data_IF_325614201721
#
_entry.id   IF_325614201721
#
_cell.length_a   1.000
_cell.length_b   1.000
_cell.length_c   1.000
_cell.angle_alpha   90.00
_cell.angle_beta   90.00
_cell.angle_gamma   90.00
#
_symmetry.space_group_name_H-M   'P 1'
#
loop_
_entity.id
_entity.type
_entity.pdbx_description
1 polymer ?
#
# COMPACT_ATOMS: atom_id res chain seq x y z
N UNK A 1 -58.80 -15.03 22.38
CA UNK A 1 -59.97 -15.32 21.73
C UNK A 1 -59.59 -15.22 19.88
N UNK A 2 -59.90 -14.28 19.21
CA UNK A 2 -59.76 -14.27 17.69
C UNK A 2 -58.86 -14.68 17.39
N UNK A 3 -57.44 -15.00 17.69
CA UNK A 3 -56.77 -15.59 16.88
C UNK A 3 -56.99 -17.50 17.04
N UNK A 4 -57.73 -17.58 18.26
CA UNK A 4 -57.97 -19.13 18.35
C UNK A 4 -59.35 -19.74 17.61
N UNK A 5 -60.11 -18.46 17.22
CA UNK A 5 -61.26 -18.24 16.45
C UNK A 5 -60.77 -18.71 15.06
N UNK A 6 -59.64 -17.89 14.73
CA UNK A 6 -58.64 -17.95 13.25
C UNK A 6 -58.39 -19.85 12.89
N UNK A 7 -57.81 -19.75 14.69
CA UNK A 7 -57.24 -21.37 14.05
C UNK A 7 -58.37 -22.35 14.25
N UNK A 8 -59.28 -22.40 14.44
CA UNK A 8 -60.58 -23.43 14.49
C UNK A 8 -61.18 -23.03 13.47
N UNK A 9 -60.82 -21.78 12.44
CA UNK A 9 -61.75 -21.83 11.23
C UNK A 9 -63.26 -21.21 11.25
N UNK A 10 -63.35 -20.64 13.04
CA UNK A 10 -64.40 -20.23 12.74
C UNK A 10 -64.52 -18.90 12.71
N UNK A 11 -66.22 -18.21 11.74
CA UNK A 11 -66.35 -17.14 11.33
C UNK A 11 -65.34 -16.45 10.43
N UNK A 12 -64.04 -16.89 9.81
CA UNK A 12 -63.02 -16.66 8.68
C UNK A 12 -64.14 -16.51 7.30
N UNK A 13 -64.13 -15.20 6.49
CA UNK A 13 -64.52 -14.49 5.42
C UNK A 13 -63.33 -13.93 4.92
N UNK A 14 -62.65 -14.39 4.27
CA UNK A 14 -61.37 -14.22 3.76
C UNK A 14 -60.38 -15.26 3.48
N UNK A 15 -59.71 -15.38 2.63
CA UNK A 15 -58.17 -16.36 2.52
C UNK A 15 -57.09 -15.33 1.98
N UNK A 16 -56.28 -15.11 2.34
CA UNK A 16 -55.14 -14.73 2.17
C UNK A 16 -54.14 -15.69 1.39
N UNK A 17 -53.37 -15.67 0.25
CA UNK A 17 -52.50 -16.53 -0.54
C UNK A 17 -51.53 -15.94 -0.76
N UNK A 18 -50.08 -16.34 0.15
CA UNK A 18 -48.62 -16.26 -0.07
C UNK A 18 -48.00 -17.17 -0.57
N UNK A 19 -47.71 -17.12 -2.16
CA UNK A 19 -47.35 -18.45 -3.26
C UNK A 19 -48.50 -19.39 -2.83
N UNK A 20 -48.10 -20.68 -2.58
CA UNK A 20 -48.70 -22.03 -2.07
C UNK A 20 -49.52 -21.70 -0.57
N UNK A 21 -49.02 -21.43 0.29
CA UNK A 21 -49.78 -21.39 1.15
C UNK A 21 -50.92 -20.16 1.21
N UNK A 22 -52.15 -20.49 2.20
CA UNK A 22 -53.15 -20.19 2.17
C UNK A 22 -53.49 -20.03 3.54
N UNK A 23 -53.92 -18.71 3.80
CA UNK A 23 -54.31 -18.43 5.23
C UNK A 23 -56.07 -17.67 5.75
N UNK A 24 -56.37 -18.46 5.89
CA UNK A 24 -57.62 -17.58 6.54
C UNK A 24 -58.26 -16.73 7.58
N UNK A 25 -58.25 -16.07 7.38
CA UNK A 25 -58.30 -14.57 8.41
C UNK A 25 -60.00 -14.11 8.54
N UNK A 26 -60.09 -12.87 9.31
CA UNK A 26 -61.43 -12.16 9.24
C UNK A 26 -61.38 -10.70 9.09
N UNK A 27 -62.25 -10.50 7.97
CA UNK A 27 -61.93 -9.21 7.23
C UNK A 27 -62.27 -7.68 8.09
N UNK A 28 -62.99 -7.89 9.54
CA UNK A 28 -63.41 -7.21 10.45
C UNK A 28 -61.57 -6.75 11.33
N UNK A 29 -60.99 -7.92 11.27
CA UNK A 29 -59.62 -7.61 11.95
C UNK A 29 -58.66 -7.24 11.63
N UNK A 30 -58.64 -7.49 10.23
CA UNK A 30 -57.53 -7.06 9.03
C UNK A 30 -57.94 -5.74 9.13
N UNK A 31 -59.07 -5.52 8.75
CA UNK A 31 -59.34 -3.62 8.62
C UNK A 31 -59.49 -3.24 9.74
N UNK A 32 -59.60 -3.43 11.14
CA UNK A 32 -59.08 -2.61 12.19
C UNK A 32 -58.15 -2.66 12.52
N UNK A 33 -56.99 -3.43 11.91
CA UNK A 33 -55.86 -3.34 12.24
C UNK A 33 -54.47 -2.85 11.33
N UNK A 34 -54.88 -3.07 9.96
CA UNK A 34 -54.39 -2.69 8.79
C UNK A 34 -55.23 -1.62 7.59
N UNK A 35 -54.44 -0.08 7.76
CA UNK A 35 -55.37 0.73 6.76
C UNK A 35 -55.22 0.05 5.32
N UNK A 36 -54.43 -0.29 4.49
CA UNK A 36 -54.58 -1.41 3.51
C UNK A 36 -55.40 -2.02 3.35
N UNK A 37 -55.94 -2.84 4.51
CA UNK A 37 -56.77 -3.91 3.81
C UNK A 37 -58.07 -3.44 4.28
N UNK A 38 -58.50 -1.93 4.80
CA UNK A 38 -59.40 -1.40 5.72
C UNK A 38 -59.69 -0.44 4.22
N UNK A 39 -59.04 -0.06 3.28
CA UNK A 39 -59.14 0.51 2.07
C UNK A 39 -59.32 -0.22 1.01
N UNK A 40 -59.05 -1.54 0.81
CA UNK A 40 -59.01 -2.40 0.00
C UNK A 40 -60.81 -2.91 -0.07
N UNK A 41 -61.28 -3.36 1.68
CA UNK A 41 -62.66 -3.67 1.51
C UNK A 41 -63.50 -2.71 1.62
N UNK A 42 -63.40 -1.82 1.32
CA UNK A 42 -64.35 -0.34 1.41
C UNK A 42 -64.36 0.36 0.27
N UNK A 43 -63.32 -0.17 -0.38
CA UNK A 43 -63.44 0.03 -2.09
C UNK A 43 -64.78 -0.54 -3.21
N UNK A 44 -65.07 0.16 -4.10
CA UNK A 44 -66.15 -0.87 -4.80
C UNK A 44 -65.22 -1.70 -6.07
N UNK A 45 -63.99 -2.31 -6.08
CA UNK A 45 -63.07 -2.92 -6.46
C UNK A 45 -63.77 -4.48 -6.72
N UNK A 46 -63.29 -4.87 -7.59
CA UNK A 46 -63.60 -6.73 -7.25
C UNK A 46 -63.26 -7.23 -5.43
N UNK A 47 -62.07 -6.99 -5.68
CA UNK A 47 -61.45 -7.34 -3.99
C UNK A 47 -62.07 -7.28 -2.59
N UNK A 48 -63.27 -6.06 -2.97
CA UNK A 48 -64.15 -6.36 -1.65
C UNK A 48 -64.97 -7.33 -1.48
N UNK A 49 -65.49 -7.87 -2.78
CA UNK A 49 -66.56 -9.00 -2.75
C UNK A 49 -65.49 -10.29 -2.61
N UNK A 50 -64.19 -10.57 -3.05
CA UNK A 50 -63.70 -11.95 -2.96
C UNK A 50 -63.35 -12.37 -1.36
N UNK A 51 -63.55 -13.43 -2.03
CA UNK A 51 -62.92 -14.26 -0.56
C UNK A 51 -61.72 -14.94 -0.37
N UNK A 52 -60.95 -14.63 -1.43
CA UNK A 52 -59.49 -15.02 -1.52
C UNK A 52 -59.13 -13.91 -2.05
N UNK A 53 -57.56 -13.23 -1.49
CA UNK A 53 -57.18 -12.00 -2.13
C UNK A 53 -55.34 -13.47 -2.21
N UNK A 54 -54.62 -12.76 -3.49
CA UNK A 54 -53.02 -12.71 -3.64
C UNK A 54 -52.40 -11.92 -3.73
N UNK A 55 -51.06 -12.23 -2.49
CA UNK A 55 -50.28 -11.58 -2.02
C UNK A 55 -48.83 -11.53 -2.74
N UNK A 56 -48.63 -11.54 -3.93
CA UNK A 56 -47.49 -12.09 -4.71
C UNK A 56 -46.29 -11.59 -4.62
N UNK A 57 -45.94 -10.40 -4.00
CA UNK A 57 -44.99 -9.54 -2.92
C UNK A 57 -44.52 -10.12 -1.89
N UNK A 58 -45.37 -10.52 -1.35
CA UNK A 58 -44.84 -11.46 0.14
C UNK A 58 -44.60 -12.90 0.34
N UNK A 59 -43.69 -13.23 1.10
CA UNK A 59 -43.04 -14.58 1.31
C UNK A 59 -44.07 -15.58 2.01
N UNK A 60 -44.18 -17.10 1.45
CA UNK A 60 -45.35 -17.07 2.31
C UNK A 60 -44.99 -17.11 4.08
N UNK A 61 -43.41 -17.68 4.51
CA UNK A 61 -43.22 -17.26 5.86
C UNK A 61 -43.36 -15.62 6.72
N UNK A 62 -43.08 -14.75 5.56
CA UNK A 62 -43.49 -13.54 6.14
C UNK A 62 -44.65 -13.02 6.06
N UNK A 63 -45.51 -13.30 5.10
CA UNK A 63 -47.12 -13.26 5.40
C UNK A 63 -47.78 -14.36 6.25
N UNK A 64 -47.40 -15.17 6.81
CA UNK A 64 -48.02 -15.87 8.40
C UNK A 64 -47.95 -15.34 8.86
N UNK A 65 -46.62 -15.16 9.38
CA UNK A 65 -46.09 -13.86 10.53
C UNK A 65 -46.78 -12.34 10.56
N UNK A 66 -46.86 -12.15 9.85
CA UNK A 66 -47.53 -10.69 9.44
C UNK A 66 -49.39 -11.11 10.13
N UNK A 67 -50.02 -12.24 9.71
CA UNK A 67 -51.17 -12.56 10.04
C UNK A 67 -51.54 -12.58 11.70
N UNK A 68 -50.42 -13.58 11.41
CA UNK A 68 -50.25 -13.61 12.90
C UNK A 68 -50.23 -11.98 13.82
N UNK A 69 -49.08 -11.19 13.46
CA UNK A 69 -49.01 -10.19 14.13
C UNK A 69 -50.21 -8.99 13.97
N UNK A 70 -51.24 -9.25 13.51
CA UNK A 70 -52.21 -8.40 13.05
C UNK A 70 -53.27 -8.82 14.23
N UNK A 71 -54.04 -9.84 14.17
CA UNK A 71 -54.23 -10.78 15.42
C UNK A 71 -53.60 -10.47 16.70
N UNK A 72 -52.34 -10.20 17.04
CA UNK A 72 -51.64 -10.68 18.40
C UNK A 72 -51.25 -8.91 18.91
N UNK A 73 -50.70 -8.14 17.66
CA UNK A 73 -49.63 -6.92 17.63
C UNK A 73 -48.29 -7.08 18.11
N UNK A 74 -48.07 -9.13 18.16
CA UNK A 74 -46.69 -9.05 17.99
C UNK A 74 -45.73 -10.14 17.08
N UNK A 75 -44.72 -9.63 16.87
CA UNK A 75 -43.95 -10.27 16.02
C UNK A 75 -42.35 -10.40 16.28
N UNK A 76 -41.84 -11.76 16.28
CA UNK A 76 -40.29 -11.60 16.52
C UNK A 76 -39.22 -11.39 14.83
N UNK A 77 -38.80 -9.73 15.54
CA UNK A 77 -38.01 -9.37 14.12
C UNK A 77 -36.16 -10.24 14.27
N UNK A 78 -36.03 -10.63 13.13
CA UNK A 78 -34.30 -11.63 13.01
C UNK A 78 -33.73 -10.86 11.86
N UNK A 79 -32.64 -10.86 11.99
CA UNK A 79 -31.76 -10.81 10.82
C UNK A 79 -32.55 -11.60 8.99
N UNK A 80 -32.77 -12.75 9.58
CA UNK A 80 -33.53 -13.61 8.35
C UNK A 80 -34.62 -12.71 7.66
N UNK A 81 -35.59 -12.42 8.25
CA UNK A 81 -37.14 -12.07 8.30
C UNK A 81 -36.80 -10.45 8.38
N UNK A 82 -35.91 -9.70 8.71
CA UNK A 82 -36.34 -8.24 8.79
C UNK A 82 -36.62 -7.31 6.99
N UNK A 83 -35.53 -8.10 6.55
CA UNK A 83 -35.89 -7.47 4.72
C UNK A 83 -37.03 -7.72 4.09
N UNK A 84 -37.96 -9.02 4.33
CA UNK A 84 -38.88 -9.09 3.80
C UNK A 84 -40.19 -8.87 5.01
N UNK A 85 -39.89 -8.47 6.17
CA UNK A 85 -41.20 -7.83 6.99
C UNK A 85 -40.93 -6.06 6.69
N UNK A 86 -39.53 -5.19 6.55
CA UNK A 86 -39.96 -4.08 5.92
C UNK A 86 -40.58 -4.07 4.68
N UNK A 87 -40.60 -4.89 3.61
CA UNK A 87 -40.97 -5.10 2.31
C UNK A 87 -42.59 -4.49 2.97
N UNK A 88 -43.01 -5.74 3.40
CA UNK A 88 -44.39 -6.18 3.80
C UNK A 88 -45.29 -5.20 4.54
N UNK A 89 -44.17 -4.36 5.21
CA UNK A 89 -44.66 -3.47 6.00
C UNK A 89 -44.77 -2.65 5.31
N UNK A 90 -44.52 -1.75 4.51
CA UNK A 90 -44.45 -0.59 3.66
C UNK A 90 -45.75 -1.37 2.99
N UNK A 91 -45.54 -2.32 2.22
CA UNK A 91 -46.42 -2.56 0.49
C UNK A 91 -48.34 -2.35 1.74
N UNK A 92 -47.98 -3.01 3.06
CA UNK A 92 -49.45 -2.99 4.14
C UNK A 92 -49.28 -1.81 4.88
N UNK A 93 -48.94 -0.45 4.56
CA UNK A 93 -49.25 0.54 5.56
C UNK A 93 -49.07 0.05 6.63
N UNK A 94 -48.11 -0.45 7.57
CA UNK A 94 -47.91 -0.83 8.87
C UNK A 94 -46.98 0.00 9.52
N UNK A 95 -47.10 0.97 9.50
CA UNK A 95 -45.70 1.95 9.95
C UNK A 95 -45.25 1.89 11.47
N UNK A 96 -46.43 1.48 12.32
CA UNK A 96 -45.48 1.06 13.54
C UNK A 96 -44.66 -0.51 13.67
N UNK A 97 -44.89 -1.45 12.44
CA UNK A 97 -44.43 -2.27 12.55
C UNK A 97 -43.01 -2.26 11.66
N UNK A 98 -42.72 -1.01 10.42
CA UNK A 98 -42.06 -0.61 9.77
C UNK A 98 -40.61 0.37 10.78
N UNK A 99 -41.15 1.09 11.46
CA UNK A 99 -40.39 1.60 12.91
C UNK A 99 -39.64 0.64 13.60
N UNK A 100 -40.50 -0.15 14.20
CA UNK A 100 -39.79 -1.44 14.83
C UNK A 100 -38.75 -2.15 14.15
N UNK A 101 -38.78 -2.45 12.87
CA UNK A 101 -37.65 -3.36 11.74
C UNK A 101 -37.05 -2.29 11.68
N UNK A 102 -37.28 -1.24 11.49
CA UNK A 102 -35.88 0.39 10.94
C UNK A 102 -34.83 0.36 12.63
N UNK A 103 -35.38 0.42 13.88
CA UNK A 103 -34.90 0.17 14.99
C UNK A 103 -33.71 -0.89 15.03
N UNK A 104 -34.28 -1.97 14.84
CA UNK A 104 -33.65 -3.41 14.86
C UNK A 104 -32.48 -3.14 13.46
N UNK A 105 -32.89 -3.20 11.98
CA UNK A 105 -32.08 -2.96 11.63
C UNK A 105 -30.64 -1.86 11.84
N UNK A 106 -31.02 -0.55 12.42
CA UNK A 106 -30.22 0.39 12.77
C UNK A 106 -29.52 -0.55 14.31
N UNK A 107 -30.24 -1.37 15.07
CA UNK A 107 -29.44 -1.83 16.00
C UNK A 107 -28.04 -3.22 15.39
N UNK A 108 -28.54 -3.54 14.40
CA UNK A 108 -27.54 -4.67 14.01
C UNK A 108 -26.93 -4.13 12.67
N UNK A 109 -26.91 -3.16 12.34
CA UNK A 109 -26.06 -3.18 11.12
C UNK A 109 -24.76 -2.74 11.27
N UNK A 110 -24.05 -4.28 10.49
CA UNK A 110 -22.43 -4.44 10.68
C UNK A 110 -21.48 -4.34 9.24
N UNK A 111 -20.72 -4.68 9.28
CA UNK A 111 -19.50 -4.58 7.85
C UNK A 111 -20.18 -6.14 6.74
N UNK A 112 -20.85 -6.99 7.51
CA UNK A 112 -21.37 -7.45 5.93
C UNK A 112 -22.68 -7.23 5.85
N UNK A 113 -23.84 -6.43 6.45
CA UNK A 113 -24.61 -6.21 5.97
C UNK A 113 -25.09 -4.61 5.52
N UNK A 114 -24.23 -4.05 6.19
CA UNK A 114 -24.14 -2.28 5.81
C UNK A 114 -24.84 -1.98 4.30
N UNK A 115 -24.30 -2.59 3.64
CA UNK A 115 -24.30 -1.91 1.96
C UNK A 115 -26.28 -2.43 1.52
N UNK A 116 -26.61 -3.57 1.76
CA UNK A 116 -28.12 -3.90 1.80
C UNK A 116 -28.81 -3.28 2.87
N UNK A 117 -28.20 -3.01 4.04
CA UNK A 117 -28.94 -1.89 4.74
C UNK A 117 -29.54 -0.53 4.30
N UNK A 118 -28.02 -0.06 3.77
CA UNK A 118 -28.22 1.11 2.89
C UNK A 118 -29.14 1.29 2.13
N UNK A 119 -29.12 0.27 1.16
CA UNK A 119 -29.68 -0.15 -0.48
C UNK A 119 -31.42 0.03 0.17
N UNK A 120 -31.52 -1.27 1.34
CA UNK A 120 -32.97 -1.04 1.73
C UNK A 120 -33.52 0.78 2.36
N UNK A 121 -32.76 1.14 3.06
CA UNK A 121 -33.07 2.76 3.95
C UNK A 121 -32.88 3.22 2.76
N UNK A 122 -32.52 3.71 1.47
CA UNK A 122 -33.18 4.24 -0.18
C UNK A 122 -34.15 3.57 -0.70
N UNK A 123 -34.60 2.56 -0.91
CA UNK A 123 -35.56 2.25 -1.64
C UNK A 123 -36.62 2.52 -0.76
N UNK A 124 -36.91 2.72 0.39
CA UNK A 124 -38.20 2.71 1.54
C UNK A 124 -37.80 4.26 1.79
N UNK A 125 -37.28 5.40 1.59
CA UNK A 125 -36.79 6.35 2.32
C UNK A 125 -36.97 6.54 3.72
N UNK A 126 -35.87 5.79 4.33
CA UNK A 126 -35.76 5.73 5.76
C UNK A 126 -34.54 6.17 6.03
N UNK A 127 -34.79 7.86 6.15
CA UNK A 127 -33.54 8.82 6.10
C UNK A 127 -32.73 8.40 7.69
N UNK A 128 -33.57 8.38 8.40
CA UNK A 128 -32.70 8.30 9.90
C UNK A 128 -31.59 6.68 9.95
N UNK A 129 -32.22 5.92 8.76
CA UNK A 129 -31.39 4.57 8.68
C UNK A 129 -29.83 4.53 7.93
N UNK A 130 -30.50 5.35 6.80
CA UNK A 130 -29.43 5.69 5.36
C UNK A 130 -28.20 6.54 6.28
N UNK A 131 -28.89 7.50 7.23
CA UNK A 131 -27.35 8.75 7.90
C UNK A 131 -26.83 7.54 8.75
N UNK A 132 -27.33 6.43 9.60
CA UNK A 132 -26.70 5.90 10.43
C UNK A 132 -25.93 4.48 9.66
N UNK A 133 -26.13 4.06 8.45
CA UNK A 133 -25.96 3.24 7.66
C UNK A 133 -24.54 3.82 6.76
N UNK A 134 -24.89 5.26 6.62
CA UNK A 134 -23.68 5.85 5.57
C UNK A 134 -22.38 6.24 6.68
N UNK A 135 -22.63 6.82 8.04
CA UNK A 135 -22.00 7.03 8.98
C UNK A 135 -21.02 5.44 9.64
N UNK A 136 -21.88 4.27 9.81
CA UNK A 136 -21.28 2.92 9.81
C UNK A 136 -20.37 2.70 8.71
N UNK A 137 -20.43 3.09 7.25
CA UNK A 137 -19.94 2.78 6.32
C UNK A 137 -18.78 3.75 6.49
N UNK A 138 -18.19 4.81 6.66
CA UNK A 138 -17.16 5.53 7.08
C UNK A 138 -16.60 5.83 8.30
N UNK A 139 -16.93 4.56 8.73
CA UNK A 139 -16.51 4.40 10.36
C UNK A 139 -15.80 3.03 10.20
N UNK A 140 -16.37 2.21 9.24
CA UNK A 140 -15.87 0.57 9.60
C UNK A 140 -15.49 0.10 7.61
N UNK A 141 -14.83 1.24 7.01
CA UNK A 141 -14.56 1.32 5.23
C UNK A 141 -14.15 0.10 5.17
N UNK A 142 -13.17 -0.13 5.99
CA UNK A 142 -12.08 -1.78 5.71
C UNK A 142 -12.97 -2.96 5.70
N UNK A 143 -13.23 -2.71 6.64
CA UNK A 143 -14.24 -4.20 6.68
C UNK A 143 -15.52 -4.23 5.63
N UNK A 144 -15.88 -3.63 5.88
CA UNK A 144 -16.85 -3.39 4.24
C UNK A 144 -16.34 -3.44 2.81
N UNK A 145 -14.71 -2.86 2.83
CA UNK A 145 -14.25 -3.51 1.40
C UNK A 145 -14.35 -5.18 1.29
N UNK A 146 -14.35 -5.78 2.34
CA UNK A 146 -13.71 -6.94 2.17
C UNK A 146 -14.96 -7.51 2.20
N UNK A 147 -16.33 -7.23 2.12
CA UNK A 147 -17.38 -8.03 1.93
C UNK A 147 -17.90 -8.41 0.58
N UNK A 148 -19.00 -9.20 0.11
CA UNK A 148 -19.35 -10.03 -0.89
C UNK A 148 -20.41 -8.37 -1.64
N UNK A 149 -20.73 -7.77 -0.52
CA UNK A 149 -21.88 -6.79 -1.05
C UNK A 149 -21.73 -5.44 -1.82
N UNK A 150 -20.75 -5.82 -2.16
CA UNK A 150 -19.52 -4.22 -2.83
C UNK A 150 -20.34 -3.81 -3.86
N UNK A 151 -21.30 -5.17 -4.50
CA UNK A 151 -22.01 -4.97 -5.56
C UNK A 151 -23.33 -3.99 -5.40
N UNK A 152 -23.58 -3.63 -4.56
CA UNK A 152 -24.65 -2.84 -3.71
C UNK A 152 -24.88 -1.25 -3.99
N UNK A 153 -23.53 -1.14 -3.61
CA UNK A 153 -22.93 -0.10 -3.23
C UNK A 153 -23.39 1.35 -4.94
N UNK A 154 -23.78 2.56 -4.44
CA UNK A 154 -24.17 2.92 -5.25
C UNK A 154 -22.49 4.47 -5.72
N UNK A 155 -22.47 4.85 -6.61
CA UNK A 155 -21.31 5.61 -6.89
C UNK A 155 -21.24 6.50 -6.03
N UNK A 156 -22.65 7.43 -5.69
CA UNK A 156 -22.94 8.92 -5.26
C UNK A 156 -22.34 8.28 -3.73
N UNK A 157 -22.38 7.13 -2.92
CA UNK A 157 -22.36 6.59 -1.78
C UNK A 157 -20.39 6.58 -1.73
N UNK A 158 -20.36 6.05 -2.98
CA UNK A 158 -18.89 5.52 -2.85
C UNK A 158 -18.11 6.83 -2.85
N UNK A 159 -18.54 8.11 -3.96
CA UNK A 159 -17.65 9.00 -3.83
C UNK A 159 -17.85 9.76 -2.32
N UNK A 160 -18.89 10.03 -1.93
CA UNK A 160 -18.93 10.53 -0.39
C UNK A 160 -17.95 10.14 0.54
N UNK A 161 -18.22 8.75 0.35
CA UNK A 161 -17.02 7.65 1.11
C UNK A 161 -15.71 8.39 1.08
N UNK A 162 -15.34 8.02 0.03
CA UNK A 162 -13.84 8.49 -0.61
C UNK A 162 -13.66 9.91 -0.19
N UNK A 163 -14.38 10.97 -0.19
CA UNK A 163 -14.31 12.33 0.64
C UNK A 163 -14.11 12.06 2.02
N UNK A 164 -14.60 11.03 2.52
CA UNK A 164 -14.16 11.21 4.47
C UNK A 164 -12.65 11.52 4.78
N UNK A 165 -12.27 11.27 5.69
CA UNK A 165 -10.87 11.28 6.11
C UNK A 165 -10.37 9.80 6.35
N UNK A 166 -9.76 9.08 5.64
CA UNK A 166 -9.72 7.41 5.32
C UNK A 166 -8.58 7.31 4.76
N UNK A 167 -7.17 6.51 5.24
CA UNK A 167 -5.97 6.42 4.75
C UNK A 167 -6.27 5.90 2.91
N UNK A 168 -5.28 6.80 2.72
CA UNK A 168 -5.15 6.76 0.60
C UNK A 168 -5.24 5.46 0.47
N UNK A 169 -4.31 4.37 0.87
CA UNK A 169 -4.66 3.24 0.50
C UNK A 169 -5.41 1.95 0.79
N UNK A 170 -6.53 2.57 1.76
CA UNK A 170 -7.88 1.84 2.11
C UNK A 170 -8.91 2.45 0.76
N UNK A 171 -8.74 3.56 0.79
CA UNK A 171 -8.99 4.91 -0.56
C UNK A 171 -8.82 3.86 -1.81
N UNK A 172 -7.82 3.42 -1.93
CA UNK A 172 -7.44 2.90 -3.41
C UNK A 172 -7.77 1.37 -3.62
N UNK A 173 -8.15 0.41 -2.51
CA UNK A 173 -8.43 -0.62 -2.13
C UNK A 173 -10.05 -0.73 -2.36
N UNK A 174 -10.83 -0.09 -1.73
CA UNK A 174 -12.02 0.34 -1.76
C UNK A 174 -12.95 0.91 -3.08
N UNK A 175 -12.13 1.70 -4.54
CA UNK A 175 -12.28 1.75 -5.33
C UNK A 175 -12.08 0.53 -6.12
N UNK A 176 -10.89 -0.31 -6.14
CA UNK A 176 -10.58 -1.46 -6.93
C UNK A 176 -11.39 -2.70 -6.34
N UNK A 177 -12.04 -3.07 -5.45
CA UNK A 177 -13.14 -4.41 -4.84
C UNK A 177 -14.39 -3.57 -5.51
N UNK A 178 -14.73 -2.11 -5.73
CA UNK A 178 -15.99 -1.57 -6.12
C UNK A 178 -16.06 -1.60 -7.34
N UNK A 179 -14.92 -1.54 -8.70
CA UNK A 179 -15.30 -1.18 -9.94
C UNK A 179 -15.21 -3.23 -10.31
N UNK A 180 -14.13 -3.97 -9.42
CA UNK A 180 -13.99 -5.39 -9.75
C UNK A 180 -15.89 -6.43 -9.12
N UNK A 181 -16.38 -5.48 -8.54
CA UNK A 181 -17.84 -5.47 -8.16
C UNK A 181 -18.81 -6.17 -9.33
N UNK A 182 -18.71 -5.20 -10.37
CA UNK A 182 -19.54 -5.20 -11.53
C UNK A 182 -18.68 -4.80 -12.82
N UNK A 183 -18.63 -5.68 -14.07
CA UNK A 183 -17.66 -5.33 -15.34
C UNK A 183 -18.22 -4.29 -15.57
N UNK A 184 -19.26 -3.46 -15.71
CA UNK A 184 -19.59 -2.13 -16.18
C UNK A 184 -19.09 -1.12 -15.13
N UNK A 185 -17.96 -1.09 -14.83
CA UNK A 185 -17.67 -0.30 -13.72
C UNK A 185 -16.68 0.14 -14.57
N UNK A 186 -15.31 -0.33 -14.90
CA UNK A 186 -14.28 -0.14 -15.81
C UNK A 186 -14.04 1.70 -15.58
N UNK A 187 -15.15 1.96 -17.03
CA UNK A 187 -15.20 3.15 -17.38
C UNK A 187 -14.85 4.27 -16.61
N UNK A 188 -15.25 4.42 -15.61
CA UNK A 188 -15.69 5.07 -14.36
C UNK A 188 -13.81 5.32 -12.98
N UNK A 189 -13.36 4.09 -13.21
CA UNK A 189 -11.81 4.57 -12.83
C UNK A 189 -10.94 5.72 -12.61
N UNK A 190 -10.95 5.88 -13.87
CA UNK A 190 -10.05 6.86 -14.37
C UNK A 190 -10.74 8.70 -13.58
N UNK A 191 -12.06 8.27 -13.39
CA UNK A 191 -12.54 9.61 -12.66
C UNK A 191 -12.57 9.49 -11.36
N UNK A 192 -12.80 8.05 -10.39
CA UNK A 192 -12.53 7.67 -9.14
C UNK A 192 -10.99 7.86 -8.45
N UNK A 193 -9.84 7.70 -9.43
CA UNK A 193 -8.76 6.87 -8.85
C UNK A 193 -8.59 8.79 -8.25
N UNK A 194 -8.98 9.70 -9.15
CA UNK A 194 -8.48 11.13 -8.58
C UNK A 194 -8.79 11.61 -7.13
N UNK A 195 -9.49 11.06 -6.58
CA UNK A 195 -9.95 11.23 -5.37
C UNK A 195 -9.04 10.20 -4.30
N UNK A 196 -7.68 9.66 -4.62
CA UNK A 196 -7.11 9.02 -3.97
C UNK A 196 -5.93 9.75 -4.59
N UNK A 197 -4.81 10.31 -3.20
CA UNK A 197 -3.65 10.92 -3.78
C UNK A 197 -2.68 9.81 -3.33
N UNK A 198 -2.16 9.09 -4.45
CA UNK A 198 -1.32 8.07 -4.69
C UNK A 198 0.04 8.53 -4.11
N UNK A 199 0.61 9.85 -4.00
CA UNK A 199 1.52 10.84 -3.69
C UNK A 199 1.71 10.20 -1.51
N UNK A 200 0.66 9.67 -1.32
CA UNK A 200 0.33 10.08 0.26
C UNK A 200 0.23 8.67 0.89
N UNK A 201 0.17 7.10 -0.20
CA UNK A 201 0.77 6.21 -0.24
C UNK A 201 2.08 5.55 0.24
N UNK A 202 2.16 4.74 0.67
CA UNK A 202 3.35 3.69 1.09
C UNK A 202 3.41 3.70 0.17
N UNK A 203 5.47 3.67 -0.04
CA UNK A 203 5.91 2.98 -1.60
C UNK A 203 5.75 1.34 -1.77
N UNK A 204 5.97 1.04 -0.48
CA UNK A 204 5.90 -0.38 -0.29
C UNK A 204 4.52 -0.45 -1.35
N UNK A 205 3.12 -0.60 -0.41
CA UNK A 205 1.77 -0.55 -1.53
C UNK A 205 1.59 -0.24 -2.58
N UNK A 206 2.27 1.16 -3.19
CA UNK A 206 2.45 1.46 -4.63
C UNK A 206 3.57 0.33 -5.53
N UNK A 207 4.07 -0.19 -5.19
CA UNK A 207 4.88 -1.50 -5.66
C UNK A 207 4.64 -2.75 -5.72
N UNK A 208 3.84 -2.97 -4.43
CA UNK A 208 3.11 -4.39 -4.23
C UNK A 208 1.83 -4.86 -5.04
N UNK A 209 1.27 -3.74 -4.65
CA UNK A 209 -0.46 -3.70 -5.01
C UNK A 209 -0.62 -2.80 -6.42
N UNK A 210 -0.24 -1.62 -6.15
CA UNK A 210 -1.16 -0.81 -7.52
C UNK A 210 -0.08 -1.10 -8.37
N UNK A 211 1.12 -1.12 -9.05
CA UNK A 211 1.77 -1.32 -10.08
C UNK A 211 1.09 -2.68 -10.76
N UNK A 212 0.41 -3.30 -9.90
CA UNK A 212 0.34 -5.33 -10.17
C UNK A 212 -1.35 -4.87 -10.41
N UNK A 213 -1.89 -3.99 -11.19
CA UNK A 213 -3.29 -3.89 -11.16
C UNK A 213 -3.44 -3.30 -12.35
N UNK A 214 -3.99 -4.42 -13.17
CA UNK A 214 -4.37 -4.61 -14.96
C UNK A 214 -5.00 -2.80 -15.20
N UNK A 215 -5.58 -2.55 -14.20
CA UNK A 215 -6.46 -1.24 -14.52
C UNK A 215 -5.59 0.16 -14.25
N UNK A 216 -4.47 -0.27 -13.93
CA UNK A 216 -3.23 1.28 -13.72
C UNK A 216 -2.61 0.72 -15.05
N UNK A 217 -1.81 -0.05 -15.53
CA UNK A 217 -1.70 0.01 -16.26
C UNK A 217 -1.43 0.40 -17.96
N UNK A 218 -2.73 1.55 -18.20
CA UNK A 218 -3.10 2.44 -19.19
C UNK A 218 -1.43 3.56 -18.63
N UNK A 219 -1.97 4.22 -19.56
CA UNK A 219 -0.81 5.89 -20.02
C UNK A 219 -1.47 6.38 -18.72
N UNK A 220 -2.72 6.70 -18.39
CA UNK A 220 -3.11 7.54 -17.28
C UNK A 220 -2.68 7.49 -15.63
N UNK A 221 -2.48 6.14 -15.22
CA UNK A 221 -2.12 5.00 -14.28
C UNK A 221 -0.46 5.16 -14.45
N UNK A 222 0.07 4.55 -15.05
CA UNK A 222 1.58 5.02 -14.82
C UNK A 222 1.85 6.35 -14.66
N UNK A 223 1.39 7.20 -15.18
CA UNK A 223 1.33 8.79 -15.44
C UNK A 223 1.63 8.87 -13.25
N UNK A 224 0.40 8.17 -13.48
CA UNK A 224 -0.22 8.86 -11.77
C UNK A 224 1.19 8.40 -10.80
N UNK A 225 1.03 7.30 -11.04
CA UNK A 225 2.39 6.44 -10.34
C UNK A 225 3.86 6.74 -10.34
N UNK A 226 4.34 7.24 -11.44
CA UNK A 226 5.40 7.90 -11.74
C UNK A 226 5.24 9.34 -11.02
N UNK A 227 4.47 10.43 -11.16
CA UNK A 227 4.29 11.30 -10.66
C UNK A 227 3.95 11.58 -8.84
N UNK A 228 3.56 9.96 -8.22
CA UNK A 228 3.27 9.72 -7.16
C UNK A 228 5.15 9.42 -6.17
N UNK A 229 5.62 8.76 -6.95
CA UNK A 229 6.97 8.36 -6.62
C UNK A 229 7.67 9.41 -7.13
N UNK A 230 7.77 10.25 -7.69
CA UNK A 230 8.46 11.82 -8.03
C UNK A 230 7.77 12.50 -6.19
N UNK A 231 6.49 12.67 -6.52
CA UNK A 231 6.45 13.08 -4.87
C UNK A 231 6.92 12.72 -3.36
N UNK A 232 6.84 11.43 -3.53
CA UNK A 232 7.10 10.82 -2.20
C UNK A 232 8.61 10.93 -2.22
N UNK A 233 9.75 11.49 -2.49
CA UNK A 233 10.78 12.29 -2.68
C UNK A 233 10.99 13.17 -2.05
N UNK A 234 9.81 14.05 -2.16
CA UNK A 234 10.30 15.68 -2.07
C UNK A 234 9.40 16.23 -0.56
N UNK A 235 8.87 15.20 0.33
CA UNK A 235 8.34 15.30 1.61
C UNK A 235 9.28 14.98 2.74
N UNK A 236 9.56 15.46 4.17
CA UNK A 236 10.82 15.58 4.83
C UNK A 236 10.16 14.40 5.96
N UNK A 237 11.20 13.26 6.58
CA UNK A 237 11.20 12.63 7.82
C UNK A 237 10.97 13.01 8.74
N UNK A 238 9.84 13.72 10.21
CA UNK A 238 9.78 13.80 11.23
C UNK A 238 10.84 13.03 12.33
N UNK A 239 11.61 12.69 12.03
CA UNK A 239 12.73 11.80 13.39
C UNK A 239 13.82 12.93 13.14
N UNK A 240 14.54 13.21 14.09
CA UNK A 240 15.96 14.14 13.96
C UNK A 240 16.58 13.01 13.38
N UNK A 241 16.96 12.72 12.66
CA UNK A 241 18.25 12.12 11.38
C UNK A 241 18.60 14.01 11.10
N UNK A 242 19.98 13.87 11.41
CA UNK A 242 20.66 14.54 10.78
C UNK A 242 20.75 14.20 9.24
N UNK A 243 20.06 14.50 8.93
CA UNK A 243 20.16 14.77 7.20
C UNK A 243 21.51 15.65 6.77
N UNK A 244 22.47 15.43 6.64
CA UNK A 244 23.54 15.78 5.83
C UNK A 244 23.59 15.77 4.58
N UNK A 245 23.63 16.59 3.65
CA UNK A 245 23.04 17.18 2.24
C UNK A 245 21.94 17.88 1.80
N UNK A 246 22.36 18.91 1.44
CA UNK A 246 21.02 19.79 1.14
C UNK A 246 20.39 18.55 -0.41
N UNK A 247 19.15 19.16 -0.47
CA UNK A 247 17.88 18.57 -1.25
C UNK A 247 18.58 18.70 -3.03
N UNK A 248 20.02 18.72 -3.35
CA UNK A 248 20.54 18.71 -4.42
C UNK A 248 21.76 17.73 -4.84
N UNK A 249 20.48 15.94 -4.71
CA UNK A 249 21.64 15.15 -5.43
C UNK A 249 22.58 14.64 -5.20
N UNK A 250 23.01 14.33 -4.13
CA UNK A 250 24.65 14.17 -3.98
C UNK A 250 24.85 12.73 -4.68
N UNK A 251 25.55 12.29 -5.84
CA UNK A 251 25.74 11.30 -6.25
C UNK A 251 27.31 10.56 -5.97
N UNK A 252 27.53 9.93 -6.46
CA UNK A 252 28.74 9.17 -6.57
C UNK A 252 29.80 9.11 -5.88
N UNK A 253 29.15 8.89 -4.17
CA UNK A 253 29.92 8.92 -3.41
C UNK A 253 30.58 7.89 -2.94
N UNK A 254 31.92 8.08 -2.48
CA UNK A 254 32.48 6.27 -2.01
C UNK A 254 32.10 5.88 -0.58
N UNK A 255 32.13 4.52 -0.05
CA UNK A 255 31.60 4.12 0.95
C UNK A 255 32.39 2.93 1.43
N UNK A 256 32.66 2.40 2.80
CA UNK A 256 33.28 1.43 3.07
C UNK A 256 32.79 1.39 5.00
N UNK A 257 32.53 0.24 4.73
CA UNK A 257 32.40 -0.16 6.40
C UNK A 257 33.74 -0.47 7.07
N UNK A 258 33.94 -0.20 8.63
CA UNK A 258 35.05 -0.70 9.29
C UNK A 258 34.57 -0.38 11.17
N UNK A 259 34.81 -1.43 11.46
CA UNK A 259 34.85 -1.17 12.56
C UNK A 259 33.35 -0.38 13.88
N UNK A 260 32.29 -1.12 13.09
CA UNK A 260 30.94 -0.30 13.53
C UNK A 260 30.52 0.94 13.10
N UNK A 261 31.24 1.29 11.99
CA UNK A 261 31.04 2.88 11.52
C UNK A 261 30.74 2.40 9.95
N UNK A 262 30.01 3.24 9.12
CA UNK A 262 29.89 3.52 7.80
C UNK A 262 30.02 4.73 7.95
N UNK A 263 31.26 4.79 6.57
CA UNK A 263 31.87 6.01 6.12
C UNK A 263 31.86 6.11 4.75
N UNK A 264 30.99 7.61 4.83
CA UNK A 264 31.16 8.11 3.51
C UNK A 264 32.32 9.30 3.04
N UNK A 265 32.46 9.13 1.98
CA UNK A 265 33.48 9.87 1.39
C UNK A 265 33.54 10.34 0.29
N UNK A 266 34.13 11.73 -0.13
CA UNK A 266 33.65 12.84 -1.71
C UNK A 266 32.34 12.73 -1.98
N UNK A 267 32.39 12.32 -3.85
CA UNK A 267 30.97 12.48 -4.49
C UNK A 267 30.56 13.59 -5.09
N UNK A 268 29.21 14.09 -5.57
CA UNK A 268 29.33 15.18 -6.68
C UNK A 268 28.13 15.50 -6.01
N UNK A 269 27.66 16.80 -6.14
CA UNK A 269 26.51 17.70 -5.78
C UNK A 269 26.51 18.92 -6.56
N UNK A 270 25.21 19.34 -7.48
CA UNK A 270 25.28 20.23 -8.32
C UNK A 270 26.10 20.99 -9.16
N UNK A 271 27.33 20.53 -10.18
CA UNK A 271 28.33 20.33 -10.54
C UNK A 271 29.61 20.08 -10.28
N UNK A 272 30.08 19.85 -8.73
CA UNK A 272 31.20 20.25 -8.05
C UNK A 272 31.22 18.75 -7.16
N UNK A 273 32.96 18.50 -7.54
CA UNK A 273 33.18 17.81 -6.80
C UNK A 273 32.77 17.78 -4.89
N UNK A 274 32.54 17.05 -4.29
CA UNK A 274 33.01 16.95 -2.92
C UNK A 274 34.23 16.64 -2.29
N UNK A 275 34.17 17.36 -0.57
CA UNK A 275 35.39 16.67 0.27
C UNK A 275 35.04 17.04 1.53
N UNK A 276 33.57 16.45 1.64
CA UNK A 276 33.15 15.83 2.58
C UNK A 276 33.62 14.61 3.10
N UNK A 277 33.25 14.25 4.07
CA UNK A 277 33.99 12.77 4.70
C UNK A 277 32.76 12.83 6.13
N UNK A 278 32.05 11.86 6.04
CA UNK A 278 31.47 11.61 7.30
C UNK A 278 30.93 10.17 7.54
N UNK A 279 30.60 9.93 9.14
CA UNK A 279 30.69 8.65 9.60
C UNK A 279 29.30 8.35 10.52
N UNK A 280 28.53 7.13 9.82
CA UNK A 280 27.51 7.07 10.35
C UNK A 280 27.94 6.03 11.74
N UNK A 281 28.09 6.14 12.89
CA UNK A 281 27.81 5.00 14.07
C UNK A 281 26.61 3.91 13.56
N UNK A 282 27.12 2.61 13.35
CA UNK A 282 25.76 1.67 13.08
C UNK A 282 25.30 0.98 14.44
N UNK A 283 25.78 1.28 15.69
CA UNK A 283 24.95 1.22 16.87
C UNK A 283 23.91 2.32 17.18
N UNK A 284 24.64 3.65 17.00
CA UNK A 284 23.49 4.81 17.81
C UNK A 284 22.84 5.49 16.15
N UNK A 285 23.08 5.08 15.57
CA UNK A 285 22.09 5.53 13.81
C UNK A 285 22.70 6.90 14.16
N UNK A 286 23.74 7.62 14.34
CA UNK A 286 23.78 8.86 14.53
C UNK A 286 25.08 9.34 13.48
N UNK A 287 24.94 9.84 12.25
CA UNK A 287 26.40 10.72 11.60
C UNK A 287 26.70 11.70 12.46
N UNK A 288 28.21 11.82 12.23
CA UNK A 288 28.95 12.60 12.00
C UNK A 288 29.83 12.87 11.39
N UNK A 289 30.38 14.51 11.12
CA UNK A 289 31.04 14.83 10.65
C UNK A 289 33.03 14.77 10.84
N UNK A 290 33.41 14.24 9.95
CA UNK A 290 34.93 14.13 9.98
C UNK A 290 35.38 15.51 8.79
N UNK A 291 36.66 15.63 9.50
CA UNK A 291 37.41 16.44 8.77
C UNK A 291 37.33 16.41 7.16
N UNK A 292 36.95 17.20 6.40
CA UNK A 292 36.85 17.43 4.86
C UNK A 292 38.32 17.13 4.05
N UNK A 293 38.42 16.09 3.24
CA UNK A 293 39.24 15.67 2.49
C UNK A 293 40.38 17.22 1.77
N UNK A 294 41.55 16.41 1.62
CA UNK A 294 42.64 17.82 1.29
C UNK A 294 42.10 18.19 0.18
N UNK A 295 41.02 17.22 -0.51
CA UNK A 295 41.61 17.51 -2.23
C UNK A 295 39.47 17.06 -2.59
N UNK A 296 38.70 17.93 -3.05
CA UNK A 296 37.28 17.14 -3.69
C UNK A 296 38.06 16.18 -4.20
N UNK A 297 36.86 14.95 -4.43
CA UNK A 297 36.68 13.67 -5.38
C UNK A 297 35.65 13.12 -5.25
N UNK A 298 35.24 12.35 -6.40
CA UNK A 298 34.02 11.34 -6.58
C UNK A 298 34.40 10.13 -7.28
N UNK A 299 33.96 8.89 -7.25
CA UNK A 299 34.65 7.83 -7.78
C UNK A 299 36.27 7.29 -7.21
N UNK A 300 36.14 7.43 -5.60
CA UNK A 300 37.66 7.24 -5.01
C UNK A 300 37.80 5.87 -4.62
N UNK A 301 38.66 5.28 -4.58
CA UNK A 301 38.79 3.94 -4.44
C UNK A 301 39.03 3.97 -2.71
N UNK A 302 38.19 3.14 -1.73
CA UNK A 302 38.59 3.19 -0.71
C UNK A 302 39.10 2.12 0.22
N UNK A 303 39.89 1.67 1.18
CA UNK A 303 40.56 0.42 1.54
C UNK A 303 40.78 0.75 3.39
N UNK A 304 40.67 0.00 3.90
CA UNK A 304 41.22 0.06 5.12
C UNK A 304 42.42 -0.54 5.70
N UNK A 305 43.64 -0.12 6.29
CA UNK A 305 44.51 -1.35 6.62
C UNK A 305 45.22 -0.63 7.37
N UNK A 306 45.25 -1.68 8.75
CA UNK A 306 46.22 -0.82 9.97
C UNK A 306 45.15 0.23 10.51
N UNK A 307 43.56 0.13 10.60
CA UNK A 307 42.80 0.80 11.66
C UNK A 307 43.13 2.36 11.05
N UNK A 308 43.49 2.26 9.25
CA UNK A 308 43.33 3.68 8.63
C UNK A 308 42.28 3.46 7.57
N UNK A 309 41.93 4.58 7.59
CA UNK A 309 40.78 5.04 6.43
C UNK A 309 41.90 5.21 5.42
N UNK A 310 41.98 4.84 4.17
CA UNK A 310 42.70 5.53 2.94
C UNK A 310 42.07 5.34 1.44
N UNK A 311 42.12 6.78 0.98
CA UNK A 311 41.61 6.92 -0.12
C UNK A 311 42.49 7.55 -1.07
N UNK A 312 42.05 6.88 -2.65
CA UNK A 312 43.07 6.57 -3.57
C UNK A 312 42.38 7.00 -4.80
N UNK A 313 42.97 8.06 -5.41
CA UNK A 313 42.40 8.53 -6.74
C UNK A 313 41.56 9.23 -6.70
N UNK A 314 39.79 8.97 -7.49
CA UNK A 314 39.06 9.28 -7.67
C UNK A 314 39.37 10.61 -9.27
N UNK A 315 38.30 11.01 -9.40
CA UNK A 315 37.80 12.18 -10.41
C UNK A 315 37.51 13.62 -10.02
N UNK A 316 38.22 14.79 -10.62
CA UNK A 316 37.89 15.54 -10.41
C UNK A 316 37.60 16.43 -12.04
N UNK A 317 38.18 17.30 -12.46
CA UNK A 317 38.73 17.65 -13.83
C UNK A 317 39.19 16.56 -14.63
N UNK A 318 40.12 15.70 -13.94
CA UNK A 318 40.90 14.31 -14.79
C UNK A 318 40.74 13.22 -13.43
N UNK A 319 41.08 12.46 -13.89
CA UNK A 319 41.71 11.17 -12.81
C UNK A 319 42.75 11.21 -12.11
N UNK A 320 43.19 11.79 -10.38
CA UNK A 320 43.86 11.40 -10.12
C UNK A 320 45.04 10.58 -9.33
N UNK A 321 46.10 10.41 -8.70
CA UNK A 321 46.98 9.51 -8.52
C UNK A 321 46.99 9.63 -7.45
N UNK A 322 46.17 11.01 -6.64
CA UNK A 322 46.32 11.04 -4.91
C UNK A 322 46.08 10.03 -4.05
N UNK A 323 46.95 10.03 -2.84
CA UNK A 323 46.50 9.34 -1.79
C UNK A 323 46.68 10.11 -0.39
N UNK A 324 45.39 10.02 0.23
CA UNK A 324 44.90 10.57 1.56
C UNK A 324 45.01 9.26 2.55
N UNK A 325 45.37 9.54 3.61
CA UNK A 325 44.99 8.70 4.96
C UNK A 325 44.72 9.15 5.84
N UNK A 326 43.60 8.66 6.53
CA UNK A 326 42.85 9.06 7.71
C UNK A 326 43.45 8.54 8.82
N UNK A 327 43.94 8.78 9.97
CA UNK A 327 44.29 8.50 11.36
C UNK A 327 42.86 8.42 11.76
N UNK A 328 42.01 7.26 12.59
CA UNK A 328 41.09 6.90 12.91
C UNK A 328 40.83 7.77 14.31
N UNK A 329 42.04 7.91 14.79
CA UNK A 329 42.65 7.78 16.35
C UNK A 329 42.75 9.57 16.93
N UNK A 330 43.56 9.93 15.49
CA UNK A 330 43.95 11.93 16.03
C UNK A 330 43.10 12.62 15.15
N UNK A 331 41.86 12.22 13.73
CA UNK A 331 41.42 12.31 13.25
C UNK A 331 41.99 13.16 12.48
N UNK A 332 43.14 13.40 11.70
CA UNK A 332 43.76 13.97 10.95
C UNK A 332 44.08 13.26 9.75
N UNK A 333 44.01 14.16 8.38
CA UNK A 333 44.30 13.45 7.06
C UNK A 333 45.31 13.83 6.66
N UNK A 334 46.04 13.35 6.03
CA UNK A 334 47.70 13.01 5.71
C UNK A 334 47.79 12.92 4.28
N UNK A 335 48.69 13.19 3.53
CA UNK A 335 48.98 12.87 2.46
C UNK A 335 50.07 11.92 1.98
N UNK A 336 49.91 11.22 1.08
CA UNK A 336 50.53 9.59 1.35
C UNK A 336 51.64 9.38 -0.54
N UNK A 337 52.51 8.97 -0.20
CA UNK A 337 52.79 8.42 -1.81
C UNK A 337 52.02 8.26 -2.99
N UNK A 338 51.42 9.20 -3.87
CA UNK A 338 50.98 8.57 -4.79
C UNK A 338 50.75 7.36 -5.72
N UNK A 339 49.75 6.85 -6.33
CA UNK A 339 49.84 5.66 -7.22
C UNK A 339 50.05 5.70 -8.44
N UNK A 340 51.43 4.56 -8.85
CA UNK A 340 52.11 4.64 -9.82
C UNK A 340 51.34 4.92 -11.27
N UNK A 341 50.30 5.03 -11.34
CA UNK A 341 49.60 5.35 -12.72
C UNK A 341 48.31 6.15 -12.37
N UNK A 342 47.55 6.57 -13.39
CA UNK A 342 46.34 6.86 -13.33
C UNK A 342 45.49 5.46 -13.75
N UNK A 343 44.20 5.51 -12.45
CA UNK A 343 43.53 4.35 -12.52
C UNK A 343 42.43 4.29 -12.68
N UNK A 344 41.65 4.54 -14.23
CA UNK A 344 40.46 4.81 -14.06
C UNK A 344 38.99 3.69 -14.22
N UNK A 345 38.09 3.90 -12.80
CA UNK A 345 37.20 3.61 -12.15
C UNK A 345 37.86 2.03 -12.24
N UNK A 346 38.71 1.59 -11.49
CA UNK A 346 39.92 0.54 -10.24
C UNK A 346 39.00 0.49 -9.37
N UNK A 347 39.54 -0.64 -8.51
CA UNK A 347 38.81 -0.71 -6.91
C UNK A 347 40.23 -0.91 -6.15
N UNK A 348 39.48 -0.91 -4.91
CA UNK A 348 40.78 -0.94 -3.95
C UNK A 348 40.41 -2.09 -2.79
N UNK A 349 41.28 -2.99 -2.65
CA UNK A 349 40.97 -4.15 -1.61
C UNK A 349 42.24 -4.15 -0.44
N UNK A 350 41.64 -4.59 0.73
CA UNK A 350 42.90 -4.68 1.52
C UNK A 350 42.64 -6.27 1.47
N UNK A 351 44.84 -6.80 1.53
CA UNK A 351 44.94 -8.00 2.19
C UNK A 351 46.17 -7.82 2.69
N UNK A 352 46.42 -8.42 3.78
CA UNK A 352 47.35 -8.73 4.77
C UNK A 352 48.24 -7.56 5.03
N UNK A 353 47.20 -6.28 5.60
CA UNK A 353 47.95 -4.85 5.95
C UNK A 353 48.34 -4.27 4.72
N UNK A 354 48.16 -5.01 3.42
CA UNK A 354 48.43 -4.12 2.02
C UNK A 354 47.26 -4.15 1.21
N UNK A 355 47.50 -2.42 0.76
CA UNK A 355 46.25 -2.04 -0.12
C UNK A 355 46.49 -2.41 -1.56
N UNK A 356 45.72 -2.95 -2.24
CA UNK A 356 45.70 -3.08 -3.81
C UNK A 356 44.97 -2.15 -4.76
N UNK A 357 45.09 -2.02 -5.61
CA UNK A 357 44.46 -1.29 -6.71
C UNK A 357 44.88 -2.09 -7.80
N UNK A 358 43.45 -2.23 -8.28
CA UNK A 358 43.08 -3.57 -9.37
C UNK A 358 41.92 -3.11 -9.83
N UNK A 359 42.15 -3.34 -11.53
CA UNK A 359 41.29 -3.42 -12.15
C UNK A 359 41.50 -1.86 -13.25
N UNK A 360 40.17 -1.66 -13.58
CA UNK A 360 40.21 0.16 -14.32
C UNK A 360 40.41 -0.05 -15.43
N UNK A 361 40.10 0.80 -16.40
CA UNK A 361 40.47 1.08 -17.91
C UNK A 361 42.09 0.81 -18.28
N UNK A 362 42.49 0.66 -17.67
CA UNK A 362 44.26 1.15 -17.80
C UNK A 362 44.95 -0.50 -16.99
N UNK A 363 43.89 -1.48 -16.66
CA UNK A 363 44.27 -2.70 -16.24
C UNK A 363 45.22 -2.91 -15.06
N UNK A 364 45.38 -1.58 -13.72
CA UNK A 364 46.24 -1.74 -12.78
C UNK A 364 46.18 -2.71 -12.02
N UNK A 365 47.16 -3.13 -11.69
CA UNK A 365 47.96 -3.86 -10.44
C UNK A 365 48.61 -3.09 -10.05
N UNK A 366 48.37 -2.84 -8.63
CA UNK A 366 49.90 -2.19 -7.74
C UNK A 366 49.08 -2.29 -6.13
N UNK A 367 50.40 -2.39 -5.92
CA UNK A 367 50.07 -2.60 -4.22
C UNK A 367 51.06 -2.12 -3.26
N UNK A 368 49.98 -1.14 -2.09
CA UNK A 368 50.37 -0.03 -1.33
C UNK A 368 50.88 -0.70 -0.13
N UNK A 369 51.88 -0.54 0.25
CA UNK A 369 52.58 -0.85 1.54
C UNK A 369 52.41 0.71 2.79
N UNK A 370 51.39 0.89 3.45
CA UNK A 370 51.11 1.37 4.32
C UNK A 370 52.15 1.97 5.19
N UNK A 371 52.86 0.95 5.91
CA UNK A 371 53.91 1.22 6.81
C UNK A 371 55.21 1.37 6.29
N UNK A 372 55.33 1.39 4.83
CA UNK A 372 56.43 2.14 4.10
C UNK A 372 56.17 3.17 3.37
N UNK A 373 55.19 3.17 3.22
CA UNK A 373 54.47 4.79 1.99
C UNK A 373 55.09 4.28 0.67
N UNK A 374 55.71 2.72 -0.03
CA UNK A 374 55.80 2.65 -0.87
C UNK A 374 54.66 1.47 -1.63
N UNK A 375 54.33 2.22 -2.95
CA UNK A 375 54.20 1.32 -3.98
C UNK A 375 55.19 0.29 -4.80
N UNK A 376 54.37 -0.98 -5.24
CA UNK A 376 54.79 -2.01 -5.75
C UNK A 376 53.59 -2.60 -6.87
N UNK A 377 54.70 -1.81 -8.57
CA UNK A 377 53.95 -2.64 -9.74
C UNK A 377 53.56 -4.36 -10.01
N UNK A 378 52.15 -4.47 -9.83
CA UNK A 378 52.43 -5.77 -9.90
C UNK A 378 51.80 -6.26 -11.59
N UNK A 379 51.43 -8.07 -11.62
CA UNK A 379 50.84 -8.36 -13.07
C UNK A 379 50.08 -7.72 -13.46
N UNK A 380 49.85 -7.36 -14.64
CA UNK A 380 47.88 -6.87 -14.73
C UNK A 380 47.11 -7.85 -15.04
N UNK A 381 45.87 -8.02 -14.84
CA UNK A 381 44.95 -8.69 -15.65
C UNK A 381 44.87 -8.96 -16.93
N UNK A 382 44.68 -9.57 -17.64
CA UNK A 382 44.11 -9.92 -18.70
C UNK A 382 43.20 -8.96 -19.78
N UNK A 383 42.01 -8.60 -19.07
CA UNK A 383 40.54 -7.90 -19.53
C UNK A 383 40.57 -6.62 -18.99
N UNK A 384 40.20 -5.40 -19.43
CA UNK A 384 39.93 -4.79 -18.83
C UNK A 384 38.64 -4.44 -17.64
N UNK A 385 38.95 -4.18 -16.40
CA UNK A 385 37.69 -4.11 -15.59
C UNK A 385 37.11 -2.83 -14.91
N UNK A 386 36.68 -1.97 -16.20
CA UNK A 386 36.23 -0.68 -15.80
C UNK A 386 35.18 -0.65 -14.87
N UNK A 387 34.98 -0.07 -13.60
CA UNK A 387 33.82 0.41 -12.68
C UNK A 387 33.78 -1.57 -12.23
N UNK A 388 34.38 -2.37 -12.33
CA UNK A 388 34.30 -3.99 -12.02
C UNK A 388 34.52 -4.00 -10.53
N UNK A 389 34.01 -4.22 -9.29
CA UNK A 389 34.04 -4.16 -8.21
C UNK A 389 35.05 -5.31 -7.75
N UNK A 390 35.84 -5.39 -6.87
CA UNK A 390 36.89 -6.60 -6.38
C UNK A 390 36.92 -6.65 -4.65
N UNK A 391 37.29 -8.29 -4.64
CA UNK A 391 37.14 -8.25 -3.35
C UNK A 391 38.17 -9.62 -2.85
N UNK A 392 38.68 -9.76 -1.97
CA UNK A 392 39.45 -10.82 -1.11
C UNK A 392 38.74 -11.97 -0.62
N UNK A 393 39.22 -13.30 -1.46
CA UNK A 393 38.89 -14.25 -1.44
C UNK A 393 39.80 -15.54 -0.92
N UNK A 394 40.25 -16.20 -0.06
CA UNK A 394 40.69 -17.17 -0.03
C UNK A 394 42.63 -16.96 -0.39
N UNK A 395 42.70 -15.55 0.13
CA UNK A 395 44.24 -14.92 0.30
C UNK A 395 44.38 -14.57 -1.30
N UNK A 396 43.25 -14.62 -2.37
CA UNK A 396 43.23 -13.88 -3.50
C UNK A 396 42.68 -12.64 -3.57
N UNK A 397 43.10 -12.23 -4.85
CA UNK A 397 41.94 -10.90 -5.24
C UNK A 397 41.41 -11.34 -6.45
N UNK A 398 39.79 -11.09 -6.26
CA UNK A 398 39.06 -11.28 -7.22
C UNK A 398 38.57 -9.81 -7.97
N UNK A 399 38.42 -9.68 -9.47
CA UNK A 399 38.01 -8.63 -9.53
C UNK A 399 36.46 -9.39 -10.60
N UNK A 400 35.33 -8.45 -10.86
CA UNK A 400 34.18 -9.14 -11.20
C UNK A 400 34.25 -8.01 -12.39
N UNK A 401 33.94 -8.42 -13.80
CA UNK A 401 33.14 -7.94 -14.97
C UNK A 401 33.90 -6.22 -15.15
N UNK A 402 32.69 -5.77 -15.10
CA UNK A 402 32.85 -4.12 -15.38
C UNK A 402 31.82 -3.62 -16.59
N UNK A 403 32.23 -2.25 -17.06
CA UNK A 403 31.55 -1.96 -18.23
C UNK A 403 32.12 -2.47 -19.49
N UNK A 404 31.27 -3.10 -20.02
CA UNK A 404 31.31 -4.02 -21.06
C UNK A 404 32.44 -5.37 -20.92
N UNK A 405 32.50 -5.39 -20.08
CA UNK A 405 32.92 -6.84 -19.40
C UNK A 405 32.36 -8.01 -18.53
N UNK A 406 32.44 -9.26 -18.65
CA UNK A 406 31.29 -10.25 -17.83
C UNK A 406 33.01 -11.43 -17.53
N UNK A 407 33.84 -10.76 -17.76
CA UNK A 407 35.13 -12.07 -17.38
C UNK A 407 35.18 -11.96 -15.84
N UNK A 408 35.16 -12.75 -14.83
CA UNK A 408 35.80 -12.78 -13.47
C UNK A 408 37.78 -13.38 -13.78
N UNK A 409 38.25 -12.45 -12.90
CA UNK A 409 40.03 -12.86 -12.64
C UNK A 409 40.17 -12.85 -11.03
N UNK A 410 41.31 -13.95 -10.81
CA UNK A 410 41.62 -14.16 -9.49
C UNK A 410 43.13 -13.98 -9.75
N UNK A 411 43.44 -13.20 -8.96
CA UNK A 411 44.75 -12.66 -8.81
C UNK A 411 45.52 -13.67 -7.54
N UNK A 412 46.70 -14.03 -8.07
CA UNK A 412 47.30 -14.81 -6.64
C UNK A 412 48.58 -14.13 -6.25
N UNK A 413 48.58 -13.01 -5.06
CA UNK A 413 50.06 -12.18 -4.77
C UNK A 413 51.40 -13.40 -4.97
N UNK A 414 50.91 -14.66 -4.19
CA UNK A 414 52.39 -15.56 -4.05
C UNK A 414 53.44 -15.52 -5.07
N UNK A 415 52.68 -15.62 -6.81
CA UNK A 415 52.80 -15.95 -7.57
C UNK A 415 52.98 -14.84 -8.44
N UNK A 416 52.24 -13.85 -8.23
CA UNK A 416 52.08 -12.59 -9.26
C UNK A 416 51.57 -12.84 -10.47
N UNK A 417 50.25 -13.69 -10.48
CA UNK A 417 49.65 -14.27 -11.64
C UNK A 417 48.19 -13.92 -11.71
N UNK A 418 47.55 -14.02 -12.69
CA UNK A 418 45.89 -13.84 -12.79
C UNK A 418 45.52 -15.34 -13.96
N UNK A 419 44.65 -15.17 -13.27
CA UNK A 419 43.56 -16.69 -14.48
C UNK A 419 42.21 -16.37 -13.91
N UNK A 420 41.52 -16.99 -14.83
CA UNK A 420 40.34 -16.54 -15.28
C UNK A 420 39.02 -17.52 -14.54
#
# INVERSE_FOLDING_TARGET
>A
IFLQMREAGEFVDINLVFGEQRVSCHKVILAGTCDYFHRMFLSDMFESTAKEVTMKDISASTGVSLVHFLYTGRIDITSQNAQDLLTASEMLLLGSLKQKVEEFLRSNTDSMNCLSTLSLARLYDMKTLMEDAKKFLHEHMREVTDSEEMHLLQEDDLIETLEANAPQEHKFCFIQKWIRSADARTDRFDDLVQHVSLSKCSREFICSTVMNEEIMQNKHGMKLIQEAMQSMTTDPPEQPSLIVGDYEGEIEHSSIYHDHHLYVVGGYVAGNCLDSAEALDMKSLKWSHLPPLPHSALHSYLAVASNKLLVFGGFRASWTTDVCEFDLNERVWQQRAPMPERCEGGAAVCLDDHVYIVGGKNRTCAQFNPSRDTWTSLQRPQFTHKFGPALVWNQNIIIFGGQLNKTIEKYSPPTDTWSK
#
